data_IF_037161371478
#
_entry.id   IF_037161371478
#
_cell.length_a   1.000
_cell.length_b   1.000
_cell.length_c   1.000
_cell.angle_alpha   90.00
_cell.angle_beta   90.00
_cell.angle_gamma   90.00
#
_symmetry.space_group_name_H-M   'P 1'
#
loop_
_entity.id
_entity.type
_entity.pdbx_description
1 polymer ?
#
# COMPACT_ATOMS: atom_id res chain seq x y z
N UNK A 1 -16.37 4.58 -10.56
CA UNK A 1 -15.66 3.84 -10.46
C UNK A 1 -15.11 3.39 -8.78
N UNK A 2 -14.91 1.81 -8.99
CA UNK A 2 -14.99 1.35 -7.30
C UNK A 2 -13.27 1.16 -7.32
N UNK A 3 -13.05 1.66 -6.26
CA UNK A 3 -11.64 1.85 -6.14
C UNK A 3 -11.50 0.98 -4.77
N UNK A 4 -10.40 0.16 -4.57
CA UNK A 4 -9.75 -0.43 -3.38
C UNK A 4 -8.23 -0.13 -3.20
N UNK A 5 -8.11 -0.18 -1.72
CA UNK A 5 -7.19 0.54 -0.67
C UNK A 5 -6.58 -0.65 0.24
N UNK A 6 -5.03 -1.48 -0.34
CA UNK A 6 -4.57 -1.89 0.63
C UNK A 6 -3.38 -1.24 1.38
N UNK A 7 -4.01 -1.33 2.87
CA UNK A 7 -3.03 -0.67 3.47
C UNK A 7 -2.03 -0.65 4.42
N UNK A 8 -0.72 -0.44 4.27
CA UNK A 8 0.25 -1.59 5.16
C UNK A 8 1.24 -0.24 6.10
N UNK A 9 1.79 -0.30 7.02
CA UNK A 9 1.77 0.17 7.61
C UNK A 9 3.61 1.13 8.05
N UNK A 10 4.74 0.41 7.58
CA UNK A 10 6.10 -0.13 7.35
C UNK A 10 6.51 1.11 6.31
N UNK A 11 5.99 1.47 5.20
CA UNK A 11 6.10 2.26 4.27
C UNK A 11 5.40 3.83 4.23
N UNK A 12 4.74 4.09 5.69
CA UNK A 12 3.73 5.30 5.53
C UNK A 12 4.90 6.49 6.05
N UNK A 13 4.46 7.55 5.77
CA UNK A 13 5.13 8.47 5.94
C UNK A 13 5.68 9.12 7.25
N UNK A 14 6.98 9.28 7.38
CA UNK A 14 7.46 9.72 8.63
C UNK A 14 8.19 8.43 9.62
N UNK A 15 7.47 7.14 9.45
CA UNK A 15 7.71 5.70 10.44
C UNK A 15 9.00 5.41 9.73
N UNK A 16 9.71 4.99 10.43
CA UNK A 16 11.33 4.16 10.20
C UNK A 16 11.35 3.00 11.26
N UNK A 17 10.85 3.13 12.78
CA UNK A 17 11.10 2.04 13.38
C UNK A 17 10.11 1.11 13.69
N UNK A 18 10.48 -0.06 14.58
CA UNK A 18 9.22 -1.56 14.33
C UNK A 18 8.17 -1.05 15.53
N UNK A 19 8.94 0.30 16.43
CA UNK A 19 8.20 1.12 18.02
C UNK A 19 7.10 2.19 16.80
N UNK A 20 7.28 2.46 15.71
CA UNK A 20 6.34 3.32 15.16
C UNK A 20 5.38 2.84 14.43
N UNK A 21 5.60 1.08 14.64
CA UNK A 21 4.00 0.58 13.99
C UNK A 21 4.15 -0.57 14.39
N UNK A 22 4.20 -1.43 15.17
CA UNK A 22 4.17 -2.26 15.79
C UNK A 22 3.26 -2.09 17.72
N UNK A 23 2.31 -2.35 18.13
CA UNK A 23 2.02 -2.21 19.76
C UNK A 23 2.83 -2.75 20.39
N UNK A 24 3.24 -2.69 21.71
CA UNK A 24 2.79 -1.03 22.47
C UNK A 24 3.60 -0.49 22.13
N UNK A 25 4.69 -0.30 20.80
CA UNK A 25 5.79 0.89 20.74
C UNK A 25 5.14 1.84 21.14
N UNK A 26 6.55 2.96 21.40
CA UNK A 26 5.93 4.13 22.07
C UNK A 26 5.31 5.37 21.44
N UNK A 27 5.21 4.88 19.94
CA UNK A 27 5.01 6.00 18.82
C UNK A 27 4.14 5.71 17.72
N UNK A 28 3.53 4.63 18.40
CA UNK A 28 2.57 3.22 17.31
C UNK A 28 1.13 4.47 17.22
N UNK A 29 0.70 4.42 18.55
CA UNK A 29 -0.53 5.56 18.53
C UNK A 29 -0.36 6.53 17.32
N UNK A 30 0.82 7.57 17.08
CA UNK A 30 0.94 8.56 16.45
C UNK A 30 1.55 8.12 15.05
N UNK A 31 2.06 7.14 14.85
CA UNK A 31 1.91 5.79 12.99
C UNK A 31 0.62 5.65 12.78
N UNK A 32 -0.06 5.52 13.65
CA UNK A 32 -1.91 5.09 13.60
C UNK A 32 -2.85 6.45 12.73
N UNK A 33 -2.02 7.65 13.37
CA UNK A 33 -2.75 8.83 12.51
C UNK A 33 -2.13 9.23 11.67
N UNK A 34 -0.62 8.88 11.00
CA UNK A 34 0.33 9.09 10.04
C UNK A 34 -0.10 8.18 9.11
N UNK A 35 -0.67 7.02 9.16
CA UNK A 35 -1.16 6.09 8.29
C UNK A 35 -2.45 6.56 7.68
N UNK A 36 -3.45 6.94 8.62
CA UNK A 36 -4.97 7.27 8.88
C UNK A 36 -4.88 8.22 7.60
N UNK A 37 -3.99 9.60 7.45
CA UNK A 37 -3.78 10.39 6.97
C UNK A 37 -3.41 10.17 5.61
N UNK A 38 -2.88 9.14 5.37
CA UNK A 38 -1.66 8.78 3.99
C UNK A 38 -2.92 8.09 3.40
N UNK A 39 -3.55 7.55 4.24
CA UNK A 39 -5.06 6.69 3.46
C UNK A 39 -5.62 8.09 3.28
N UNK A 40 -6.34 8.86 4.15
CA UNK A 40 -7.04 9.88 3.38
C UNK A 40 -6.42 10.73 2.13
N UNK A 41 -5.17 10.86 2.46
CA UNK A 41 -4.98 11.40 0.62
C UNK A 41 -5.02 10.74 -0.30
N UNK A 42 -4.47 9.48 -0.28
CA UNK A 42 -5.26 8.56 -1.22
C UNK A 42 -6.55 8.56 -1.50
N UNK A 43 -7.47 8.43 -0.78
CA UNK A 43 -9.04 8.25 -0.45
C UNK A 43 -8.98 9.78 -1.42
N UNK A 44 -8.96 10.57 -0.70
CA UNK A 44 -9.28 12.35 -1.54
C UNK A 44 -8.95 11.99 -3.12
N UNK A 45 -8.00 11.97 -3.60
CA UNK A 45 -7.58 11.72 -4.89
C UNK A 45 -8.43 10.75 -5.85
N UNK A 46 -9.13 9.58 -5.22
CA UNK A 46 -9.69 8.81 -5.50
C UNK A 46 -10.99 9.54 -5.90
N UNK A 47 -11.93 10.07 -4.73
CA UNK A 47 -12.86 10.60 -5.16
C UNK A 47 -13.09 11.73 -6.00
N UNK A 48 -11.58 12.66 -6.37
CA UNK A 48 -11.52 13.68 -7.22
C UNK A 48 -11.82 13.30 -8.70
N UNK A 49 -10.70 11.52 -9.16
CA UNK A 49 -10.59 11.30 -9.93
C UNK A 49 -12.20 10.21 -10.61
N UNK A 50 -13.13 11.10 -9.44
CA UNK A 50 -14.82 10.28 -9.74
C UNK A 50 -14.75 9.08 -9.12
N UNK A 51 -13.99 8.71 -8.40
CA UNK A 51 -14.14 7.74 -7.33
C UNK A 51 -15.62 7.56 -6.99
N UNK A 52 -16.92 6.45 -7.29
CA UNK A 52 -18.11 6.98 -6.69
C UNK A 52 -17.86 5.38 -4.88
N UNK A 53 -17.13 4.78 -5.09
CA UNK A 53 -17.27 3.81 -3.86
C UNK A 53 -15.76 3.39 -3.60
N UNK A 54 -15.12 3.71 -2.26
CA UNK A 54 -13.75 3.36 -1.68
C UNK A 54 -13.67 2.14 -0.80
N UNK A 55 -12.89 1.36 -0.76
CA UNK A 55 -12.89 -0.34 -0.08
C UNK A 55 -11.61 0.23 0.29
N UNK A 56 -11.54 0.66 1.96
CA UNK A 56 -10.09 0.31 2.32
C UNK A 56 -10.05 -0.85 3.46
N UNK A 57 -8.49 -1.58 2.94
CA UNK A 57 -8.27 -2.95 3.82
C UNK A 57 -6.85 -2.42 4.78
N UNK A 58 -7.44 -2.32 6.16
CA UNK A 58 -6.08 -2.76 6.83
C UNK A 58 -5.03 -3.20 6.59
N UNK A 59 -4.34 -3.81 6.42
CA UNK A 59 -3.44 -4.53 5.85
C UNK A 59 -2.18 -4.76 6.91
N UNK A 60 -1.46 -4.15 7.75
CA UNK A 60 -0.52 -4.11 8.69
C UNK A 60 -0.65 -5.44 9.83
N UNK A 61 0.02 -5.92 10.11
CA UNK A 61 0.21 -6.63 11.24
C UNK A 61 -0.92 -6.94 11.94
N UNK A 62 -1.85 -6.54 13.23
CA UNK A 62 -2.79 -6.60 13.54
C UNK A 62 -4.23 -6.92 13.07
N UNK A 63 -4.24 -5.50 11.74
CA UNK A 63 -4.89 -5.10 10.67
C UNK A 63 -5.84 -4.54 11.75
N UNK A 64 -5.53 -3.49 13.00
CA UNK A 64 -6.15 -2.66 13.72
C UNK A 64 -5.73 -1.23 13.44
N UNK A 65 -5.21 -1.43 12.68
CA UNK A 65 -4.13 0.77 12.61
C UNK A 65 -5.00 1.33 12.52
N UNK A 66 -5.84 0.98 11.22
CA UNK A 66 -6.52 2.61 10.85
C UNK A 66 -7.50 3.25 11.44
N UNK A 67 -7.43 4.48 11.78
CA UNK A 67 -8.54 4.64 13.02
C UNK A 67 -10.01 5.51 12.12
N UNK A 68 -10.89 4.66 12.74
CA UNK A 68 -12.34 5.07 11.89
C UNK A 68 -13.05 6.13 11.98
N UNK A 69 -12.81 6.86 13.15
CA UNK A 69 -13.22 8.41 13.43
C UNK A 69 -12.34 9.80 12.80
N UNK A 70 -11.01 9.05 12.26
CA UNK A 70 -10.07 9.80 11.61
C UNK A 70 -9.99 9.55 9.80
N UNK A 71 -10.96 8.24 9.69
CA UNK A 71 -10.78 8.34 7.98
C UNK A 71 -12.05 8.87 7.39
N UNK A 72 -11.31 9.01 6.04
CA UNK A 72 -12.73 10.05 5.33
C UNK A 72 -13.59 9.26 5.21
N UNK A 73 -14.74 10.11 5.61
CA UNK A 73 -16.54 8.90 5.65
C UNK A 73 -16.93 8.64 4.59
N UNK A 74 -16.14 8.90 3.15
CA UNK A 74 -16.67 8.42 2.16
C UNK A 74 -16.14 6.76 1.54
N UNK A 75 -15.35 6.49 2.44
CA UNK A 75 -14.48 5.46 2.33
C UNK A 75 -15.45 4.13 3.43
N UNK A 76 -15.24 2.58 2.73
CA UNK A 76 -16.14 1.53 4.33
C UNK A 76 -14.67 1.09 4.32
N UNK A 77 -14.38 0.61 5.52
CA UNK A 77 -12.89 0.04 6.11
C UNK A 77 -13.38 -1.16 6.49
N UNK A 78 -12.46 -2.22 6.21
CA UNK A 78 -12.12 -3.85 6.63
C UNK A 78 -11.27 -3.62 7.83
N UNK A 79 -11.34 -3.83 9.29
CA UNK A 79 -10.62 -4.00 10.35
C UNK A 79 -10.55 -5.16 10.42
N UNK A 80 -9.65 -5.34 11.32
CA UNK A 80 -9.16 -6.72 12.07
C UNK A 80 -9.00 -7.97 11.46
N UNK A 81 -8.02 -9.05 12.47
CA UNK A 81 -8.26 -10.73 12.19
C UNK A 81 -8.97 -11.32 13.00
N UNK A 82 -8.94 -12.93 12.31
CA UNK A 82 -8.32 -12.97 10.92
C UNK A 82 -9.28 -12.32 9.73
N UNK A 83 -8.48 -12.62 8.80
CA UNK A 83 -9.17 -12.36 6.92
C UNK A 83 -8.61 -13.34 6.45
N UNK A 84 -9.91 -14.51 5.42
CA UNK A 84 -9.08 -15.33 4.68
C UNK A 84 -8.04 -14.73 3.45
N UNK A 85 -8.53 -13.56 3.49
CA UNK A 85 -7.66 -13.23 1.80
C UNK A 85 -6.63 -12.07 2.41
N UNK A 86 -6.52 -12.03 3.76
CA UNK A 86 -4.87 -11.02 4.41
C UNK A 86 -5.33 -9.77 3.88
N UNK A 87 -4.15 -9.73 3.01
CA UNK A 87 -3.86 -7.82 2.67
C UNK A 87 -4.86 -7.46 1.18
N UNK A 88 -5.92 -8.66 0.56
CA UNK A 88 -6.40 -8.99 -0.52
C UNK A 88 -8.25 -9.07 0.02
N UNK A 89 -8.06 -8.76 1.47
CA UNK A 89 -9.32 -8.81 1.85
C UNK A 89 -10.42 -7.58 1.37
N UNK A 90 -11.60 -8.62 0.87
CA UNK A 90 -13.12 -7.57 -0.29
C UNK A 90 -12.49 -7.33 -1.44
N UNK A 91 -11.27 -7.32 -1.67
CA UNK A 91 -10.99 -7.20 -3.38
C UNK A 91 -11.56 -8.22 -4.27
N UNK A 92 -12.44 -7.96 -5.17
CA UNK A 92 -13.03 -8.57 -6.18
C UNK A 92 -12.95 -8.33 -7.64
N UNK A 93 -13.25 -8.81 -8.61
CA UNK A 93 -12.85 -8.60 -9.92
C UNK A 93 -14.26 -7.40 -10.41
N UNK A 94 -14.88 -6.76 -9.65
CA UNK A 94 -16.03 -5.68 -9.81
C UNK A 94 -15.24 -4.42 -9.25
N UNK A 95 -13.79 -4.21 -8.87
CA UNK A 95 -13.14 -2.67 -8.82
C UNK A 95 -12.43 -2.87 -10.10
N UNK A 96 -12.51 -1.61 -10.13
CA UNK A 96 -11.82 -0.55 -11.41
C UNK A 96 -10.14 -0.50 -11.31
N UNK A 97 -9.87 -0.46 -10.30
CA UNK A 97 -7.87 -0.32 -9.42
C UNK A 97 -8.36 -0.71 -8.21
N UNK A 98 -6.86 -0.49 -8.14
CA UNK A 98 -6.10 -0.93 -6.82
C UNK A 98 -5.22 -0.02 -6.36
N UNK A 99 -5.13 0.40 -5.26
CA UNK A 99 -3.88 1.73 -4.66
C UNK A 99 -2.84 0.43 -3.46
N UNK A 100 -2.08 0.31 -3.50
CA UNK A 100 -0.93 -0.08 -2.36
C UNK A 100 -0.67 1.09 -1.77
N UNK A 101 -1.28 1.51 -0.04
CA UNK A 101 -0.27 2.62 0.30
C UNK A 101 0.32 2.48 1.96
N UNK A 102 1.88 2.96 1.78
CA UNK A 102 2.32 2.33 2.77
C UNK A 102 2.94 1.25 2.51
N UNK A 103 3.09 0.64 1.57
CA UNK A 103 4.16 -0.60 1.06
C UNK A 103 5.82 -0.72 1.41
N UNK A 104 6.53 -1.60 1.52
CA UNK A 104 7.98 -1.76 1.78
C UNK A 104 8.36 -2.52 0.89
N UNK A 105 9.83 -2.60 0.77
CA UNK A 105 10.24 -3.33 0.37
C UNK A 105 10.89 -4.84 0.97
N UNK A 106 10.46 -5.79 0.08
CA UNK A 106 10.83 -7.19 0.61
C UNK A 106 12.20 -7.78 1.14
N UNK A 107 11.86 -9.00 1.80
CA UNK A 107 13.52 -9.26 2.45
C UNK A 107 14.28 -9.48 1.75
N UNK A 108 15.37 -9.58 2.38
CA UNK A 108 17.00 -9.44 1.71
C UNK A 108 17.34 -7.94 0.83
N UNK A 109 16.62 -7.34 0.56
CA UNK A 109 16.77 -5.97 0.26
C UNK A 109 16.67 -5.06 0.79
N UNK A 110 17.75 -3.67 1.08
CA UNK A 110 17.53 -2.51 1.72
C UNK A 110 16.78 -2.13 1.27
N UNK A 111 16.20 -1.68 2.22
CA UNK A 111 14.63 -0.81 2.09
C UNK A 111 14.20 -0.37 4.26
N UNK A 112 13.02 0.27 4.11
CA UNK A 112 12.57 0.62 5.78
C UNK A 112 12.06 -0.37 5.95
N UNK A 113 12.20 -1.29 6.79
CA UNK A 113 11.79 -1.84 7.81
C UNK A 113 11.25 -3.29 6.46
N UNK A 114 11.72 -3.72 5.94
CA UNK A 114 11.63 -4.24 4.57
C UNK A 114 12.15 -6.18 5.46
N UNK A 115 10.71 -6.59 5.02
CA UNK A 115 10.61 -8.33 5.23
C UNK A 115 9.41 -8.62 4.23
N UNK A 116 9.37 -9.89 4.45
CA UNK A 116 8.29 -10.44 3.72
C UNK A 116 7.05 -11.07 4.24
N UNK A 117 5.83 -10.70 4.80
CA UNK A 117 4.83 -11.26 5.67
C UNK A 117 5.87 -11.11 7.23
N UNK A 118 5.94 -12.43 7.39
CA UNK A 118 6.77 -13.04 8.35
C UNK A 118 8.43 -13.24 8.55
N UNK A 119 8.67 -11.59 8.53
CA UNK A 119 10.44 -11.35 8.25
C UNK A 119 11.14 -11.96 9.38
N UNK A 120 10.61 -12.78 9.89
CA UNK A 120 11.83 -13.96 11.02
C UNK A 120 12.18 -15.02 10.05
N UNK A 121 10.69 -15.47 9.19
CA UNK A 121 10.55 -16.76 9.08
C UNK A 121 10.65 -16.77 7.53
N UNK A 122 10.48 -15.88 6.64
CA UNK A 122 11.02 -15.93 4.72
C UNK A 122 11.10 -14.59 4.35
N UNK A 123 12.75 -15.29 3.64
CA UNK A 123 13.85 -14.62 3.18
C UNK A 123 13.34 -13.96 1.99
N UNK A 124 12.90 -14.97 1.03
CA UNK A 124 12.64 -15.01 -0.22
C UNK A 124 11.13 -15.63 -0.25
N UNK A 125 10.92 -14.84 -1.68
CA UNK A 125 9.64 -14.96 -1.82
C UNK A 125 9.88 -15.69 -3.80
N UNK A 126 9.04 -16.18 -4.16
CA UNK A 126 9.53 -16.60 -5.70
C UNK A 126 7.85 -16.65 -6.30
N UNK A 127 7.35 -15.49 -7.42
CA UNK A 127 6.22 -16.13 -8.05
C UNK A 127 6.79 -16.81 -9.68
N UNK A 128 6.55 -17.74 -10.23
CA UNK A 128 7.20 -18.58 -11.14
C UNK A 128 8.62 -18.60 -10.82
N UNK A 129 9.88 -17.82 -11.40
CA UNK A 129 11.40 -17.53 -11.42
C UNK A 129 11.50 -16.33 -11.33
N UNK A 130 10.33 -15.66 -10.43
CA UNK A 130 10.81 -13.67 -10.52
C UNK A 130 10.57 -14.00 -9.12
N UNK A 131 11.90 -13.32 -8.37
CA UNK A 131 11.82 -12.88 -6.53
C UNK A 131 10.97 -11.89 -6.33
N UNK A 132 9.85 -12.00 -5.52
CA UNK A 132 9.17 -11.04 -5.09
C UNK A 132 9.29 -10.82 -3.35
N UNK A 133 8.49 -9.97 -2.85
CA UNK A 133 7.79 -9.90 -1.45
C UNK A 133 6.03 -9.72 -1.47
N UNK A 134 5.82 -8.55 -0.75
CA UNK A 134 4.24 -8.51 -0.57
C UNK A 134 3.96 -7.57 -1.83
N UNK A 135 4.65 -6.57 -1.98
CA UNK A 135 4.16 -5.81 -3.87
C UNK A 135 4.00 -6.86 -4.68
N UNK A 136 4.77 -7.57 -5.48
CA UNK A 136 4.49 -8.50 -6.27
C UNK A 136 3.20 -9.38 -6.49
N UNK A 137 3.43 -10.32 -5.11
CA UNK A 137 1.91 -11.07 -4.73
C UNK A 137 1.10 -10.22 -4.53
N UNK A 138 0.66 -9.23 -4.22
CA UNK A 138 -0.47 -8.51 -4.26
C UNK A 138 -1.08 -8.28 -5.81
N UNK A 139 0.25 -7.40 -6.29
CA UNK A 139 -0.29 -6.94 -7.60
C UNK A 139 -0.09 -8.17 -8.66
N UNK A 140 -0.01 -9.29 -8.66
CA UNK A 140 -0.01 -10.71 -9.01
C UNK A 140 -1.76 -11.34 -8.93
N UNK A 141 -1.81 -11.05 -7.31
CA UNK A 141 -3.25 -11.52 -6.78
C UNK A 141 -4.56 -10.82 -7.65
N UNK A 142 -4.28 -9.02 -7.58
CA UNK A 142 -5.11 -8.46 -8.04
C UNK A 142 -4.87 -8.48 -9.58
N UNK A 143 -3.70 -8.93 -10.26
CA UNK A 143 -4.54 -8.86 -11.47
C UNK A 143 -5.00 -9.97 -12.10
N UNK A 144 -5.01 -11.12 -11.20
CA UNK A 144 -5.40 -12.23 -11.56
C UNK A 144 -7.14 -12.21 -11.29
N UNK A 145 -7.53 -10.78 -10.25
CA UNK A 145 -8.68 -10.97 -10.51
C UNK A 145 -9.74 -9.10 -11.43
N UNK A 146 -8.46 -9.55 -12.44
CA UNK A 146 -8.70 -8.41 -13.11
C UNK A 146 -8.83 -6.71 -13.16
N UNK A 147 -7.88 -7.09 -12.04
CA UNK A 147 -8.08 -5.46 -11.28
C UNK A 147 -6.42 -4.41 -11.07
N UNK A 148 -6.29 -3.75 -11.98
CA UNK A 148 -5.33 -3.22 -12.13
C UNK A 148 -4.56 -2.96 -11.11
N UNK A 149 -3.34 -2.44 -10.38
CA UNK A 149 -3.10 -1.73 -9.42
C UNK A 149 -2.44 -0.46 -10.33
N UNK A 150 -2.99 0.86 -9.27
CA UNK A 150 -2.57 2.22 -10.19
C UNK A 150 -1.31 3.04 -9.54
N UNK A 151 -1.11 2.56 -8.29
CA UNK A 151 -0.51 3.35 -7.57
C UNK A 151 -0.24 2.44 -6.32
N UNK A 152 1.36 2.77 -6.08
CA UNK A 152 2.12 2.15 -4.46
C UNK A 152 2.86 3.41 -4.11
N UNK A 153 2.95 3.56 -3.06
CA UNK A 153 3.33 4.53 -1.64
C UNK A 153 4.40 3.87 -1.20
N UNK A 154 4.94 4.62 -0.53
CA UNK A 154 6.13 3.30 0.33
C UNK A 154 7.74 4.53 0.34
N UNK A 155 8.83 3.83 0.85
CA UNK A 155 10.41 4.47 0.62
C UNK A 155 10.77 4.67 -1.14
N UNK A 156 11.53 4.55 -1.24
CA UNK A 156 12.06 4.77 -2.98
C UNK A 156 12.69 3.21 -2.94
N UNK A 157 12.69 2.51 -1.95
CA UNK A 157 13.30 1.26 -2.09
C UNK A 157 11.98 0.32 -2.58
N UNK A 158 10.85 0.17 -1.95
CA UNK A 158 9.67 -0.01 -2.60
C UNK A 158 8.76 0.38 -3.53
N UNK A 159 9.46 1.66 -4.09
CA UNK A 159 8.56 2.17 -5.12
C UNK A 159 9.70 1.57 -6.24
N UNK A 160 10.74 1.20 -6.24
CA UNK A 160 11.99 0.47 -7.29
C UNK A 160 11.38 -0.87 -7.13
N UNK A 161 11.33 -1.64 -6.57
CA UNK A 161 10.48 -2.55 -6.44
C UNK A 161 9.56 -2.92 -7.10
N UNK A 162 8.42 -1.66 -7.23
CA UNK A 162 7.08 -2.01 -8.16
C UNK A 162 7.44 -1.44 -9.45
N UNK A 163 8.11 -0.75 -9.47
CA UNK A 163 8.79 -0.06 -10.67
C UNK A 163 9.33 -1.39 -11.83
N UNK A 164 10.30 -1.91 -11.04
CA UNK A 164 10.78 -2.64 -11.65
C UNK A 164 9.51 -4.21 -12.00
N UNK A 165 8.72 -4.25 -10.78
CA UNK A 165 7.97 -5.32 -11.53
C UNK A 165 6.71 -4.81 -12.36
N UNK A 166 6.03 -3.87 -12.12
CA UNK A 166 5.44 -3.09 -13.48
C UNK A 166 5.56 -1.75 -13.73
N UNK A 167 6.39 -1.08 -14.56
CA UNK A 167 6.53 -0.20 -14.53
C UNK A 167 5.04 1.37 -15.17
N UNK A 168 4.31 0.79 -15.27
CA UNK A 168 2.76 0.90 -15.71
C UNK A 168 2.02 1.89 -14.11
N UNK A 169 2.51 1.23 -13.30
CA UNK A 169 2.43 1.48 -11.78
C UNK A 169 2.90 2.52 -11.73
N UNK A 170 2.06 3.69 -11.13
CA UNK A 170 2.56 4.97 -10.41
C UNK A 170 3.40 4.95 -9.69
N UNK A 171 4.37 5.37 -8.47
CA UNK A 171 4.71 5.65 -7.40
C UNK A 171 4.81 6.88 -6.48
N UNK A 172 4.63 6.83 -5.09
CA UNK A 172 5.04 7.65 -4.89
C UNK A 172 6.18 7.73 -3.50
N UNK A 173 7.23 8.34 -3.60
CA UNK A 173 8.25 8.08 -2.38
C UNK A 173 7.94 8.93 -1.13
N UNK A 174 7.77 8.37 0.09
CA UNK A 174 7.43 9.83 1.31
C UNK A 174 8.48 9.41 2.13
N UNK A 175 9.18 8.51 1.26
CA UNK A 175 10.91 8.88 2.60
C UNK A 175 12.13 8.02 1.34
N UNK A 176 13.17 8.58 1.50
CA UNK A 176 14.20 7.65 1.33
C UNK A 176 14.85 6.61 2.44
N UNK A 177 15.60 5.89 2.02
CA UNK A 177 15.75 4.87 2.84
C UNK A 177 17.43 5.39 3.30
N UNK A 178 18.05 4.98 4.25
CA UNK A 178 19.38 5.46 4.86
C UNK A 178 19.66 4.27 5.29
N UNK A 179 19.33 3.23 5.71
CA UNK A 179 18.82 2.09 6.42
C UNK A 179 17.76 1.41 6.54
N UNK A 180 17.78 -0.11 7.24
CA UNK A 180 16.80 -0.87 7.86
C UNK A 180 15.65 0.11 8.34
N UNK A 181 16.49 0.86 9.50
CA UNK A 181 15.55 1.70 10.20
C UNK A 181 16.00 3.31 10.45
N UNK A 182 16.52 3.63 9.27
CA UNK A 182 16.86 5.30 9.37
C UNK A 182 16.63 5.79 7.81
N UNK A 183 15.63 6.85 7.58
CA UNK A 183 15.32 7.08 6.32
C UNK A 183 15.57 9.43 6.60
N UNK A 184 15.63 9.18 5.29
CA UNK A 184 15.42 11.06 5.25
C UNK A 184 13.94 10.97 4.86
N UNK A 185 13.59 11.75 5.52
CA UNK A 185 11.49 11.91 4.98
C UNK A 185 11.52 13.03 4.34
N UNK A 186 10.32 13.05 3.46
CA UNK A 186 9.91 13.79 2.60
C UNK A 186 8.65 14.93 3.64
N UNK A 187 9.07 15.75 3.63
CA UNK A 187 7.84 16.65 4.46
C UNK A 187 6.96 16.14 4.20
N UNK A 188 5.54 15.66 5.70
CA UNK A 188 4.67 15.60 5.45
C UNK A 188 3.26 16.11 4.81
N UNK A 189 3.54 17.10 4.64
CA UNK A 189 2.53 18.15 3.69
C UNK A 189 2.63 17.45 2.17
N UNK A 190 3.82 17.68 1.90
CA UNK A 190 4.59 17.23 1.18
C UNK A 190 4.22 16.39 0.41
N UNK A 191 4.17 14.91 0.98
CA UNK A 191 3.84 13.58 1.11
C UNK A 191 2.52 13.00 0.75
N UNK A 192 1.81 13.55 1.47
CA UNK A 192 0.60 13.71 1.52
C UNK A 192 -0.38 14.22 -0.13
N UNK A 193 0.37 15.04 -0.45
CA UNK A 193 0.03 16.38 -1.43
C UNK A 193 0.39 15.06 -2.98
N UNK A 194 1.69 15.00 -2.73
CA UNK A 194 2.00 13.81 -3.69
C UNK A 194 1.66 12.63 -3.50
N UNK A 195 0.55 12.01 -2.79
CA UNK A 195 -0.12 10.93 -2.70
C UNK A 195 -1.43 10.79 -3.55
N UNK A 196 -2.38 12.47 -2.81
CA UNK A 196 -3.37 12.65 -3.59
C UNK A 196 -3.27 13.03 -4.82
N UNK A 197 -2.44 13.89 -5.23
CA UNK A 197 -2.27 14.03 -7.27
C UNK A 197 -1.86 12.86 -7.85
N UNK A 198 -1.25 12.00 -7.24
CA UNK A 198 -0.77 10.88 -8.03
C UNK A 198 -1.80 9.67 -7.90
N UNK A 199 -2.68 9.76 -7.28
CA UNK A 199 -3.90 8.85 -6.67
C UNK A 199 -4.66 9.33 -7.89
N UNK A 200 -5.21 10.84 -7.89
CA UNK A 200 -5.67 11.27 -9.04
C UNK A 200 -5.48 11.23 -10.69
N UNK A 201 -4.23 11.23 -10.79
CA UNK A 201 -3.31 10.98 -11.81
C UNK A 201 -3.42 9.45 -12.80
N UNK A 202 -3.34 8.61 -11.91
CA UNK A 202 -3.52 7.39 -12.13
C UNK A 202 -4.43 6.97 -12.26
N UNK A 203 -5.58 7.33 -11.26
CA UNK A 203 -6.69 6.95 -11.69
C UNK A 203 -7.40 7.40 -12.76
N UNK A 204 -7.06 8.49 -13.25
CA UNK A 204 -7.82 9.42 -14.50
C UNK A 204 -6.63 8.54 -15.87
N UNK A 205 -6.04 7.75 -15.89
CA UNK A 205 -5.30 6.87 -17.06
C UNK A 205 -5.21 5.48 -16.73
N UNK A 206 -6.22 5.35 -16.14
CA UNK A 206 -6.20 3.73 -15.75
C UNK A 206 -6.30 2.88 -17.17
N UNK A 207 -5.09 1.86 -17.05
CA UNK A 207 -4.93 1.36 -18.25
C UNK A 207 -6.24 -0.01 -18.16
N UNK A 208 -6.97 -0.57 -19.09
CA UNK A 208 -7.70 -1.76 -19.26
C UNK A 208 -6.56 -3.20 -18.91
N UNK A 209 -6.58 -3.98 -17.84
CA UNK A 209 -5.80 -5.26 -18.07
C UNK A 209 -6.43 -6.30 -18.92
N UNK A 210 -5.60 -6.67 -19.55
CA UNK A 210 -6.00 -7.46 -20.68
C UNK A 210 -6.67 -9.16 -19.80
N UNK A 211 -7.84 -9.06 -20.18
CA UNK A 211 -8.10 -10.10 -19.59
C UNK A 211 -7.72 -10.95 -20.73
N UNK A 212 -6.94 -12.28 -19.60
CA UNK A 212 -6.47 -13.29 -19.69
C UNK A 212 -7.98 -14.47 -19.82
N UNK A 213 -8.17 -14.98 -21.37
CA UNK A 213 -8.83 -15.75 -21.86
C UNK A 213 -8.77 -16.67 -21.04
N UNK A 214 -9.94 -17.00 -20.36
CA UNK A 214 -10.47 -18.09 -19.41
C UNK A 214 -9.78 -19.66 -20.00
N UNK A 215 -8.87 -20.34 -19.52
CA UNK A 215 -8.26 -21.62 -20.13
C UNK A 215 -9.17 -23.10 -19.96
#
# INVERSE_FOLDING_TARGET
>A
MKVYLSVDMEGITGLVDAEDVQPPGRDYERGRVLMTEDTNAAIRGACDAGATAVLVNDAHGPMRNLLPDLLDPRATLIKGRPKPMGMLEGLTGEYDAALCIGYHARAGVLGVLSHSFMGHEIEDIWLDDQVTGEIGLFHAAAYAYGVPVALLTGDDTACAEMTAWDPAVATVTVKHAKDRFAAQLVPVAEARAAIESTALKALQNLRTVPTTPAA
#
